data_IF_093283421015
#
_entry.id   IF_093283421015
#
_cell.length_a   1.000
_cell.length_b   1.000
_cell.length_c   1.000
_cell.angle_alpha   90.00
_cell.angle_beta   90.00
_cell.angle_gamma   90.00
#
_symmetry.space_group_name_H-M   'P 1'
#
loop_
_entity.id
_entity.type
_entity.pdbx_description
1 polymer ?
#
# COMPACT_ATOMS: atom_id res chain seq x y z
N UNK A 1 25.70 10.30 15.60
CA UNK A 1 24.31 10.71 15.65
C UNK A 1 24.11 10.73 14.49
N UNK A 2 23.72 10.46 13.27
CA UNK A 2 23.44 10.34 12.28
C UNK A 2 22.72 11.72 11.38
N UNK A 3 23.64 11.75 10.22
CA UNK A 3 22.75 12.93 9.11
C UNK A 3 21.48 13.14 8.92
N UNK A 4 20.51 11.79 9.51
CA UNK A 4 19.07 11.67 9.17
C UNK A 4 18.73 12.37 9.90
N UNK A 5 19.29 12.61 11.44
CA UNK A 5 18.41 13.15 12.81
C UNK A 5 18.65 14.36 12.68
N UNK A 6 19.26 15.35 12.62
CA UNK A 6 19.69 16.43 12.16
C UNK A 6 18.84 17.26 11.00
N UNK A 7 19.29 16.91 10.21
CA UNK A 7 18.09 17.03 9.08
C UNK A 7 16.24 16.87 8.96
N UNK A 8 15.98 15.94 9.44
CA UNK A 8 14.80 15.83 10.08
C UNK A 8 14.28 17.12 11.17
N UNK A 9 15.19 16.88 12.24
CA UNK A 9 15.10 18.13 13.14
C UNK A 9 14.99 19.40 12.35
N UNK A 10 16.05 20.15 11.67
CA UNK A 10 15.73 20.72 10.90
C UNK A 10 14.12 21.19 10.03
N UNK A 11 14.11 20.28 9.13
CA UNK A 11 12.13 20.25 8.56
C UNK A 11 11.30 20.70 9.82
N UNK A 12 11.28 19.64 10.60
CA UNK A 12 10.09 19.43 11.60
C UNK A 12 10.20 20.87 12.91
N UNK A 13 11.01 21.68 12.60
CA UNK A 13 11.32 23.18 12.91
C UNK A 13 11.12 24.15 11.64
N UNK A 14 10.64 23.71 10.73
CA UNK A 14 10.42 24.70 9.99
C UNK A 14 8.64 24.61 9.60
N UNK A 15 8.15 23.53 10.17
CA UNK A 15 6.87 23.42 9.84
C UNK A 15 5.95 24.16 10.78
N UNK A 16 4.69 24.52 10.05
CA UNK A 16 3.98 25.57 10.41
C UNK A 16 2.93 24.42 11.36
N UNK A 17 2.19 25.07 12.60
CA UNK A 17 1.09 24.72 13.65
C UNK A 17 0.16 23.33 12.99
N UNK A 18 -0.34 23.74 12.15
CA UNK A 18 -1.26 23.33 11.28
C UNK A 18 -0.26 21.78 10.98
N UNK A 19 0.78 21.81 10.50
CA UNK A 19 1.14 20.98 9.56
C UNK A 19 2.29 19.98 10.94
N UNK A 20 2.46 20.62 11.45
CA UNK A 20 2.78 19.58 13.05
C UNK A 20 1.53 18.97 13.38
N UNK A 21 0.60 19.53 13.39
CA UNK A 21 -0.87 18.61 13.83
C UNK A 21 -0.80 17.05 13.01
N UNK A 22 -0.86 17.18 11.44
CA UNK A 22 -1.01 16.38 10.61
C UNK A 22 0.43 15.60 10.86
N UNK A 23 1.65 15.98 10.89
CA UNK A 23 2.78 15.28 11.51
C UNK A 23 2.13 14.28 12.13
N UNK A 24 1.91 14.96 13.27
CA UNK A 24 1.29 13.84 14.63
C UNK A 24 0.79 12.78 14.20
N UNK A 25 -0.09 13.29 13.73
CA UNK A 25 -1.18 12.38 12.77
C UNK A 25 -0.91 11.28 12.24
N UNK A 26 -0.06 11.12 11.36
CA UNK A 26 0.85 10.72 10.08
C UNK A 26 1.39 9.63 10.90
N UNK A 27 2.33 10.46 12.45
CA UNK A 27 3.13 9.26 12.99
C UNK A 27 2.55 8.69 13.79
N UNK A 28 1.71 8.85 14.46
CA UNK A 28 0.75 8.31 15.56
C UNK A 28 0.61 7.02 14.63
N UNK A 29 -0.39 7.25 13.81
CA UNK A 29 -1.25 6.55 12.71
C UNK A 29 0.00 5.04 12.44
N UNK A 30 0.96 5.45 11.81
CA UNK A 30 1.79 4.44 11.43
C UNK A 30 2.25 3.89 12.34
N UNK A 31 2.74 4.60 13.53
CA UNK A 31 3.04 3.38 15.05
C UNK A 31 2.00 2.96 15.02
N UNK A 32 1.02 2.85 15.15
CA UNK A 32 -0.36 2.32 15.73
C UNK A 32 -0.20 0.70 14.64
N UNK A 33 -0.14 0.98 13.18
CA UNK A 33 0.22 -0.18 12.59
C UNK A 33 1.42 -0.92 12.64
N UNK A 34 2.36 -0.54 13.34
CA UNK A 34 3.38 -1.14 13.80
C UNK A 34 3.04 -1.88 14.92
N UNK A 35 2.33 -1.54 15.91
CA UNK A 35 1.91 -2.12 17.04
C UNK A 35 1.97 -3.78 17.03
N UNK A 36 1.34 -4.49 16.23
CA UNK A 36 1.18 -5.74 15.54
C UNK A 36 2.76 -6.13 15.50
N UNK A 37 3.64 -5.94 15.06
CA UNK A 37 4.65 -7.04 14.80
C UNK A 37 5.90 -6.85 15.91
N UNK A 38 5.74 -5.76 17.02
CA UNK A 38 6.57 -5.68 18.28
C UNK A 38 6.72 -7.39 18.95
N UNK A 39 5.62 -8.07 18.76
CA UNK A 39 6.22 -9.76 19.22
C UNK A 39 6.69 -10.50 18.61
N UNK A 40 7.02 -10.01 16.85
CA UNK A 40 7.60 -11.19 16.02
C UNK A 40 9.15 -11.22 16.63
N UNK A 41 9.95 -12.14 16.09
CA UNK A 41 10.81 -12.59 15.74
C UNK A 41 11.55 -11.79 14.63
N UNK A 42 12.81 -11.53 14.83
CA UNK A 42 13.73 -10.80 13.88
C UNK A 42 14.28 -11.31 12.99
N UNK A 43 14.43 -11.15 11.88
CA UNK A 43 14.53 -9.44 11.40
C UNK A 43 13.30 -9.07 11.55
N UNK A 44 12.87 -7.85 11.10
CA UNK A 44 11.29 -7.13 10.81
C UNK A 44 11.69 -6.71 9.43
N UNK A 45 10.96 -6.98 8.24
CA UNK A 45 11.35 -6.97 6.85
C UNK A 45 10.13 -5.88 6.60
N UNK A 46 10.11 -4.84 6.43
CA UNK A 46 9.61 -3.80 6.01
C UNK A 46 8.92 -3.72 4.37
N UNK A 47 7.58 -3.85 3.89
CA UNK A 47 7.61 -3.91 2.76
C UNK A 47 6.98 -2.37 2.53
N UNK A 48 7.43 -1.91 1.85
CA UNK A 48 7.02 -0.38 1.59
C UNK A 48 6.78 -0.02 0.07
N UNK A 49 5.50 0.63 0.15
CA UNK A 49 4.20 0.94 -0.72
C UNK A 49 4.78 1.82 -2.18
N UNK A 50 4.87 1.45 -2.83
CA UNK A 50 5.42 2.48 -4.29
C UNK A 50 4.72 3.92 -4.22
N UNK A 51 4.11 4.43 -3.27
CA UNK A 51 3.64 5.49 -3.13
C UNK A 51 4.67 6.53 -2.01
N UNK A 52 5.36 5.95 -0.86
CA UNK A 52 6.47 6.33 -0.27
C UNK A 52 7.94 6.63 -1.44
N UNK A 53 7.90 5.54 -2.60
CA UNK A 53 9.14 5.75 -3.02
C UNK A 53 9.06 6.60 -4.18
N UNK A 54 7.65 6.75 -4.73
CA UNK A 54 7.50 8.57 -5.66
C UNK A 54 7.62 9.78 -4.79
N UNK A 55 7.33 9.59 -3.49
CA UNK A 55 7.30 10.64 -2.59
C UNK A 55 8.88 10.98 -2.51
N UNK A 56 9.98 9.78 -2.52
CA UNK A 56 11.19 10.26 -2.45
C UNK A 56 11.86 10.63 -3.60
N UNK A 57 11.36 10.23 -4.86
CA UNK A 57 11.56 10.79 -6.28
C UNK A 57 11.21 11.89 -6.34
N UNK A 58 9.94 12.42 -5.77
CA UNK A 58 9.73 13.95 -6.20
C UNK A 58 9.86 14.91 -5.10
N UNK A 59 11.15 14.16 -4.08
CA UNK A 59 11.72 15.13 -2.94
C UNK A 59 13.24 15.49 -3.90
N UNK A 60 14.10 14.08 -4.55
CA UNK A 60 14.93 14.81 -5.08
C UNK A 60 15.01 15.55 -6.55
N UNK A 61 13.79 15.43 -7.41
CA UNK A 61 13.10 16.72 -8.44
C UNK A 61 13.35 18.22 -8.19
N UNK A 62 13.64 18.57 -6.51
CA UNK A 62 13.08 20.04 -5.96
C UNK A 62 11.97 20.37 -6.26
N UNK A 63 11.00 19.78 -6.84
CA UNK A 63 9.26 19.99 -7.39
C UNK A 63 8.52 20.53 -6.21
N UNK A 64 8.94 20.78 -4.92
CA UNK A 64 8.55 20.92 -3.74
C UNK A 64 7.67 21.88 -4.00
N UNK A 65 5.97 21.78 -4.55
CA UNK A 65 5.11 23.16 -4.85
C UNK A 65 4.03 23.07 -3.53
N UNK A 66 3.07 23.96 -2.96
CA UNK A 66 2.29 24.15 -1.88
C UNK A 66 1.23 22.94 -2.14
N UNK A 67 1.11 22.49 -3.25
CA UNK A 67 0.20 21.02 -3.54
C UNK A 67 0.58 19.97 -2.85
N UNK A 68 1.92 19.33 -2.72
CA UNK A 68 2.74 18.57 -2.37
C UNK A 68 2.82 18.28 -0.93
N UNK A 69 2.95 19.59 -0.38
CA UNK A 69 3.46 19.88 1.20
C UNK A 69 2.43 18.37 1.82
N UNK A 70 1.69 18.20 1.41
CA UNK A 70 0.64 17.20 2.56
C UNK A 70 1.68 15.64 2.20
N UNK A 71 2.09 15.32 0.83
CA UNK A 71 2.98 14.50 0.89
C UNK A 71 4.61 14.75 1.70
N UNK A 72 4.85 15.39 1.70
CA UNK A 72 6.02 15.87 2.07
C UNK A 72 5.86 15.83 3.96
N UNK A 73 4.87 15.94 4.64
CA UNK A 73 4.25 15.92 5.95
C UNK A 73 4.81 14.27 5.86
N UNK A 74 4.03 13.34 5.37
CA UNK A 74 3.41 12.52 5.53
C UNK A 74 5.21 11.44 5.40
N UNK A 75 5.76 11.89 4.29
CA UNK A 75 6.89 11.43 4.09
C UNK A 75 8.29 11.44 5.33
N UNK A 76 7.60 12.66 5.75
CA UNK A 76 9.15 13.10 7.45
C UNK A 76 8.20 12.30 8.19
N UNK A 77 6.85 12.07 8.37
CA UNK A 77 6.45 11.09 9.41
C UNK A 77 6.64 9.45 8.81
N UNK A 78 7.12 9.21 7.77
CA UNK A 78 7.61 7.70 7.58
C UNK A 78 9.26 7.83 7.94
N UNK A 79 10.01 8.98 7.83
CA UNK A 79 11.33 8.92 8.11
C UNK A 79 11.75 9.05 9.93
N UNK A 80 10.53 9.69 10.29
CA UNK A 80 10.59 9.73 11.84
C UNK A 80 10.42 8.18 11.81
N UNK A 81 9.19 7.03 11.98
CA UNK A 81 9.24 5.58 12.04
C UNK A 81 10.45 4.98 12.22
N UNK A 82 11.38 5.08 10.67
CA UNK A 82 12.47 4.33 10.20
C UNK A 82 13.36 4.87 11.29
N UNK A 83 13.45 6.14 11.70
CA UNK A 83 14.40 6.68 12.75
C UNK A 83 14.49 6.71 14.03
N UNK A 84 13.26 6.00 14.57
CA UNK A 84 13.04 5.20 15.79
C UNK A 84 13.28 3.77 15.44
N UNK A 85 12.85 3.21 14.64
CA UNK A 85 12.73 1.60 14.52
C UNK A 85 14.49 1.24 14.11
N UNK A 86 15.63 2.19 13.02
CA UNK A 86 16.87 1.65 12.80
C UNK A 86 17.76 2.22 14.27
N UNK A 87 17.48 3.09 14.87
CA UNK A 87 18.10 3.88 16.06
C UNK A 87 17.89 3.63 17.29
N UNK A 88 16.88 3.18 17.70
CA UNK A 88 16.15 3.19 19.11
C UNK A 88 15.18 1.56 19.49
N UNK A 89 14.49 0.85 18.35
CA UNK A 89 14.25 -0.35 18.76
C UNK A 89 15.32 -1.52 18.98
N UNK A 90 16.03 -1.24 18.53
CA UNK A 90 17.44 -2.75 19.03
C UNK A 90 17.41 -4.01 18.27
N UNK A 91 16.52 -3.45 17.45
CA UNK A 91 15.67 -4.43 16.42
C UNK A 91 16.67 -4.79 14.90
N UNK A 92 16.73 -5.80 14.32
CA UNK A 92 17.05 -6.07 12.95
C UNK A 92 16.40 -5.33 11.72
N UNK A 93 16.65 -4.28 11.57
CA UNK A 93 15.15 -3.79 10.54
C UNK A 93 15.83 -4.28 8.83
N UNK A 94 14.86 -4.72 7.95
CA UNK A 94 15.25 -4.39 6.33
C UNK A 94 14.44 -4.39 5.77
N UNK A 95 14.09 -3.46 4.35
CA UNK A 95 13.57 -3.25 3.79
C UNK A 95 13.40 -4.42 2.37
N UNK A 96 12.16 -4.46 2.10
CA UNK A 96 12.12 -5.95 0.74
C UNK A 96 10.82 -4.79 -0.14
N UNK A 97 11.88 -4.82 -1.18
CA UNK A 97 11.13 -4.57 -2.69
C UNK A 97 11.02 -5.61 -3.77
N UNK A 98 9.16 -5.95 -3.04
CA UNK A 98 8.98 -7.01 -4.35
C UNK A 98 8.55 -6.22 -5.91
N UNK A 99 8.37 -7.72 -6.23
CA UNK A 99 8.02 -7.07 -7.95
C UNK A 99 6.77 -6.03 -8.28
N UNK A 100 5.52 -6.32 -7.29
CA UNK A 100 4.05 -5.21 -7.60
C UNK A 100 4.87 -3.81 -7.38
N UNK A 101 5.75 -3.63 -6.48
CA UNK A 101 6.04 -2.19 -6.04
C UNK A 101 6.91 -1.32 -6.84
N UNK A 102 8.35 -2.72 -7.50
CA UNK A 102 9.21 -2.18 -8.74
C UNK A 102 8.16 -1.92 -10.30
N UNK A 103 7.40 -3.03 -10.22
CA UNK A 103 6.20 -2.35 -11.51
C UNK A 103 6.07 -1.36 -11.61
N UNK A 104 5.17 -0.72 -10.57
CA UNK A 104 4.60 0.49 -10.07
C UNK A 104 5.28 2.11 -10.26
N UNK A 105 6.71 1.44 -9.65
CA UNK A 105 7.47 2.63 -9.96
C UNK A 105 7.65 2.81 -10.69
N UNK A 106 8.35 1.33 -12.05
CA UNK A 106 8.25 1.75 -13.09
C UNK A 106 7.04 2.17 -14.09
N UNK A 107 6.07 2.88 -13.56
CA UNK A 107 4.88 3.28 -14.76
C UNK A 107 4.02 2.26 -15.18
N UNK A 108 4.14 0.91 -14.75
CA UNK A 108 3.04 -0.60 -14.87
C UNK A 108 3.96 -0.78 -16.29
N UNK A 109 5.28 -0.48 -16.36
CA UNK A 109 6.08 -0.87 -17.45
C UNK A 109 7.45 -2.31 -17.22
N UNK A 110 7.12 -2.97 -17.66
CA UNK A 110 8.45 -4.17 -17.75
C UNK A 110 9.56 -3.56 -18.32
N UNK A 111 10.70 -3.78 -17.57
CA UNK A 111 12.24 -3.20 -18.59
C UNK A 111 12.21 -4.05 -19.76
N UNK A 112 12.50 -3.28 -21.22
CA UNK A 112 13.16 -4.18 -22.43
C UNK A 112 14.39 -5.31 -22.01
N UNK A 113 15.23 -4.90 -21.15
CA UNK A 113 16.33 -5.39 -21.14
C UNK A 113 17.07 -5.22 -19.76
N UNK A 114 18.20 -5.98 -19.56
CA UNK A 114 18.71 -6.22 -18.32
C UNK A 114 19.42 -5.39 -17.89
N UNK A 115 19.84 -3.36 -18.65
CA UNK A 115 20.49 -2.73 -18.32
C UNK A 115 19.43 -1.86 -17.93
N UNK A 116 18.36 -1.56 -18.19
CA UNK A 116 17.01 -1.07 -17.73
C UNK A 116 16.73 -1.54 -16.60
N UNK A 117 16.90 -3.08 -16.32
CA UNK A 117 16.54 -3.45 -15.13
C UNK A 117 17.43 -3.24 -14.38
N UNK A 118 18.25 -3.28 -14.22
CA UNK A 118 19.73 -3.07 -13.13
C UNK A 118 19.41 -1.51 -13.19
N UNK A 119 19.37 -0.63 -13.43
CA UNK A 119 19.00 0.65 -13.71
C UNK A 119 18.15 1.60 -12.67
N UNK A 120 17.30 0.93 -13.32
CA UNK A 120 15.98 1.02 -12.43
C UNK A 120 15.64 0.55 -11.04
N UNK A 121 16.71 -1.28 -10.93
CA UNK A 121 16.86 -1.53 -9.24
C UNK A 121 17.55 -1.07 -8.19
N UNK A 122 18.61 -0.36 -9.05
CA UNK A 122 19.55 0.28 -8.82
C UNK A 122 18.78 2.09 -7.31
N UNK A 123 18.03 2.48 -8.70
CA UNK A 123 17.52 3.38 -8.25
C UNK A 123 16.15 3.45 -7.21
N UNK A 124 15.99 2.31 -7.20
CA UNK A 124 14.98 2.16 -5.97
C UNK A 124 15.63 1.58 -4.90
N UNK A 125 16.69 1.14 -5.19
CA UNK A 125 17.47 0.74 -3.71
C UNK A 125 18.38 2.32 -3.63
N UNK A 126 18.94 3.26 -4.00
CA UNK A 126 19.21 4.40 -3.99
C UNK A 126 18.66 4.83 -3.05
N UNK A 127 17.01 5.41 -3.48
CA UNK A 127 15.69 5.90 -2.73
C UNK A 127 15.77 5.52 -1.17
N UNK A 128 16.02 3.84 -1.44
CA UNK A 128 15.21 3.16 -0.11
C UNK A 128 16.29 3.62 1.00
N UNK A 129 17.57 3.51 0.68
CA UNK A 129 18.85 3.98 1.33
C UNK A 129 18.61 4.97 1.95
N UNK A 130 18.25 6.12 1.96
CA UNK A 130 17.70 7.28 2.46
C UNK A 130 17.07 6.99 3.97
N UNK A 131 16.43 6.14 3.75
CA UNK A 131 16.17 5.70 5.33
C UNK A 131 17.04 4.71 6.37
N UNK A 132 18.33 4.98 6.22
CA UNK A 132 19.39 4.13 6.99
C UNK A 132 19.42 2.99 7.33
N UNK A 133 18.36 2.05 6.30
CA UNK A 133 18.34 0.65 6.95
C UNK A 133 19.84 -0.17 6.68
N UNK A 134 20.45 -0.86 7.03
CA UNK A 134 20.91 -1.64 6.62
C UNK A 134 20.76 -3.37 5.57
N UNK A 135 19.88 -3.40 5.68
CA UNK A 135 19.66 -4.26 4.37
C UNK A 135 18.09 -3.97 3.73
N UNK A 136 18.60 -4.07 2.64
CA UNK A 136 17.49 -4.08 1.65
C UNK A 136 17.54 -5.34 0.95
N UNK A 137 16.09 -5.96 0.63
CA UNK A 137 16.03 -7.32 0.19
C UNK A 137 15.64 -6.65 -1.56
N UNK A 138 15.59 -7.82 -2.46
CA UNK A 138 14.74 -7.84 -3.72
C UNK A 138 14.33 -9.37 -4.47
N UNK A 139 13.31 -8.92 -3.59
CA UNK A 139 12.07 -10.65 -3.67
C UNK A 139 11.76 -11.03 -4.96
N UNK A 140 12.32 -12.14 -5.57
CA UNK A 140 11.91 -12.01 -7.22
C UNK A 140 12.15 -11.24 -8.14
N UNK A 141 13.28 -10.47 -8.01
CA UNK A 141 13.67 -9.25 -8.88
C UNK A 141 15.21 -9.59 -8.80
N UNK A 142 16.02 -11.22 -8.67
CA UNK A 142 17.59 -10.97 -8.49
C UNK A 142 18.27 -10.82 -9.58
N UNK A 143 17.29 -11.69 -10.67
CA UNK A 143 18.04 -11.38 -11.82
C UNK A 143 16.37 -10.90 -12.84
N UNK A 144 16.99 -10.17 -14.29
CA UNK A 144 16.50 -9.90 -14.86
C UNK A 144 15.42 -10.72 -15.72
N UNK A 145 15.38 -12.04 -15.91
CA UNK A 145 14.96 -13.08 -16.48
C UNK A 145 14.17 -13.32 -15.61
N UNK A 146 14.10 -13.66 -13.63
CA UNK A 146 12.83 -14.08 -13.01
C UNK A 146 12.31 -12.73 -13.25
N UNK A 147 13.17 -11.82 -13.07
CA UNK A 147 11.94 -10.37 -12.77
C UNK A 147 11.24 -10.06 -13.68
N UNK A 148 11.42 -10.38 -14.75
CA UNK A 148 10.84 -10.28 -16.16
C UNK A 148 9.63 -11.21 -16.04
N UNK A 149 9.78 -12.77 -15.63
CA UNK A 149 8.57 -13.55 -15.99
C UNK A 149 7.59 -12.96 -14.61
N UNK A 150 8.04 -12.39 -13.85
CA UNK A 150 7.22 -12.14 -12.56
C UNK A 150 6.45 -11.04 -13.03
N UNK A 151 6.69 -10.24 -13.96
CA UNK A 151 6.54 -9.08 -13.85
C UNK A 151 5.35 -8.81 -14.91
N UNK A 152 5.21 -10.08 -15.88
CA UNK A 152 4.32 -10.41 -17.28
C UNK A 152 3.76 -10.75 -16.25
N UNK A 153 3.64 -11.58 -15.20
CA UNK A 153 2.26 -12.08 -14.36
C UNK A 153 1.76 -11.49 -13.74
N UNK A 154 2.12 -10.11 -13.36
CA UNK A 154 1.55 -8.90 -12.37
C UNK A 154 0.81 -8.15 -13.63
N UNK A 155 1.74 -8.00 -14.94
CA UNK A 155 1.17 -7.23 -15.67
C UNK A 155 -0.47 -7.83 -16.61
N UNK A 156 -0.08 -9.31 -16.49
CA UNK A 156 -1.44 -9.94 -16.79
C UNK A 156 -2.83 -9.87 -16.13
N UNK A 157 -2.00 -10.06 -14.47
CA UNK A 157 -3.34 -9.60 -13.62
C UNK A 157 -4.26 -8.94 -13.88
N UNK A 158 -3.09 -7.26 -13.66
CA UNK A 158 -3.73 -6.15 -13.91
C UNK A 158 -4.56 -5.86 -15.15
N UNK A 159 -4.34 -6.83 -15.71
CA UNK A 159 -5.32 -6.73 -17.53
C UNK A 159 -6.25 -7.36 -17.21
N UNK A 160 -6.45 -8.79 -16.67
CA UNK A 160 -7.38 -9.02 -16.40
C UNK A 160 -8.61 -8.44 -15.36
N UNK A 161 -7.81 -8.02 -14.49
CA UNK A 161 -8.81 -7.66 -13.64
C UNK A 161 -9.08 -6.20 -13.68
N UNK A 162 -8.64 -4.90 -14.58
CA UNK A 162 -9.31 -4.38 -15.04
C UNK A 162 -10.40 -4.11 -16.18
N UNK A 163 -10.19 -5.56 -17.02
CA UNK A 163 -11.25 -5.96 -18.01
C UNK A 163 -12.77 -6.54 -16.97
N UNK A 164 -12.37 -7.11 -15.97
CA UNK A 164 -13.40 -7.77 -15.45
C UNK A 164 -13.98 -6.38 -14.54
N UNK A 165 -13.05 -5.00 -14.20
CA UNK A 165 -13.81 -4.32 -13.63
C UNK A 165 -14.92 -3.38 -14.37
N UNK A 166 -14.20 -3.32 -16.05
CA UNK A 166 -14.69 -2.45 -16.96
C UNK A 166 -15.95 -3.19 -17.54
N UNK A 167 -16.02 -4.57 -16.92
CA UNK A 167 -17.43 -5.50 -17.45
C UNK A 167 -18.25 -5.13 -16.30
N UNK A 168 -18.10 -5.32 -15.27
CA UNK A 168 -18.56 -4.40 -14.11
C UNK A 168 -19.39 -3.68 -14.22
N UNK A 169 -18.85 -2.10 -14.49
CA UNK A 169 -19.21 -1.24 -14.81
C UNK A 169 -20.17 -1.26 -15.66
N UNK A 170 -19.74 -1.80 -17.03
CA UNK A 170 -20.82 -1.73 -18.14
C UNK A 170 -22.16 -2.58 -17.62
N UNK A 171 -21.80 -3.33 -17.19
CA UNK A 171 -23.25 -4.13 -16.40
C UNK A 171 -23.79 -3.01 -15.51
N UNK A 172 -25.01 -2.02 -15.77
CA UNK A 172 -25.99 -1.84 -14.61
C UNK A 172 -26.21 -3.02 -14.01
N UNK A 173 -25.52 -3.14 -12.87
CA UNK A 173 -25.57 -4.46 -11.64
C UNK A 173 -26.54 -3.91 -10.72
N UNK A 174 -28.22 -4.14 -11.20
CA UNK A 174 -28.95 -3.89 -10.43
C UNK A 174 -29.27 -4.88 -9.28
N UNK A 175 -28.43 -4.80 -7.89
CA UNK A 175 -28.82 -5.30 -6.90
C UNK A 175 -29.99 -5.27 -6.42
N UNK A 176 -31.00 -6.08 -6.26
CA UNK A 176 -32.36 -6.03 -5.50
C UNK A 176 -31.81 -7.08 -4.74
N UNK A 177 -31.84 -6.06 -3.17
CA UNK A 177 -31.70 -6.67 -1.94
C UNK A 177 -32.94 -7.20 -1.06
N UNK A 178 -33.30 -8.40 -1.41
CA UNK A 178 -34.35 -9.09 -0.84
C UNK A 178 -34.42 -9.32 0.76
N UNK A 179 -34.34 -8.58 1.53
CA UNK A 179 -34.78 -8.43 2.41
C UNK A 179 -35.93 -9.33 3.34
N UNK A 180 -35.99 -10.50 3.93
CA UNK A 180 -36.85 -11.63 3.97
C UNK A 180 -37.13 -10.88 5.60
N UNK A 181 -38.09 -9.77 6.13
CA UNK A 181 -38.67 -9.82 7.15
C UNK A 181 -38.94 -10.80 7.65
N UNK A 182 -38.41 -11.76 9.12
CA UNK A 182 -39.14 -12.58 9.26
C UNK A 182 -39.73 -12.21 10.87
N UNK A 183 -41.31 -11.76 10.13
CA UNK A 183 -42.14 -11.27 10.69
C UNK A 183 -43.72 -11.07 10.09
N UNK A 184 -44.80 -11.93 10.65
CA UNK A 184 -45.61 -12.37 10.15
C UNK A 184 -46.67 -11.10 9.95
N UNK A 185 -45.97 -10.31 9.29
CA UNK A 185 -47.17 -8.89 8.46
C UNK A 185 -47.07 -9.13 6.65
N UNK A 186 -48.39 -9.18 6.47
CA UNK A 186 -49.50 -10.02 5.29
C UNK A 186 -49.07 -8.66 4.08
N UNK A 187 -48.07 -7.57 4.29
CA UNK A 187 -47.82 -6.51 3.88
C UNK A 187 -46.67 -6.17 3.47
N UNK A 188 -45.77 -6.65 2.84
CA UNK A 188 -44.62 -6.13 2.71
C UNK A 188 -44.20 -5.99 1.59
N UNK A 189 -44.28 -4.25 1.09
CA UNK A 189 -43.89 -4.27 -0.16
C UNK A 189 -42.06 -4.43 -0.57
N UNK A 190 -42.26 -4.88 -1.98
CA UNK A 190 -40.97 -4.65 -2.20
C UNK A 190 -40.75 -3.48 -2.49
N UNK A 191 -39.40 -3.19 -1.64
CA UNK A 191 -38.69 -1.56 -1.83
C UNK A 191 -37.44 -1.73 -2.78
N UNK A 192 -37.87 -1.51 -4.36
CA UNK A 192 -36.76 -1.44 -4.92
C UNK A 192 -35.70 0.02 -4.91
N UNK A 193 -34.62 0.08 -4.00
CA UNK A 193 -33.34 0.31 -3.58
C UNK A 193 -32.25 0.23 -4.86
N UNK A 194 -32.77 1.13 -5.70
CA UNK A 194 -31.29 1.34 -6.72
C UNK A 194 -29.87 1.90 -6.30
N UNK A 195 -29.15 1.46 -5.65
CA UNK A 195 -27.85 1.24 -5.41
C UNK A 195 -26.97 2.15 -6.45
N UNK A 196 -26.61 3.41 -6.05
CA UNK A 196 -25.59 4.11 -7.10
C UNK A 196 -23.97 3.89 -6.29
N UNK A 197 -23.94 3.12 -5.45
CA UNK A 197 -22.46 2.67 -4.74
C UNK A 197 -21.75 1.92 -5.59
N UNK A 198 -20.60 1.68 -5.51
CA UNK A 198 -20.08 -0.07 -6.41
C UNK A 198 -19.37 -0.85 -5.34
N UNK A 199 -20.63 -2.23 -5.93
CA UNK A 199 -20.99 -3.29 -5.13
C UNK A 199 -19.93 -3.76 -3.90
N UNK A 200 -19.05 -3.36 -4.45
CA UNK A 200 -17.78 -3.78 -3.32
C UNK A 200 -17.50 -3.13 -1.50
N UNK A 201 -17.97 -2.03 -2.02
CA UNK A 201 -18.32 -1.28 -0.86
C UNK A 201 -19.30 -2.00 0.10
N UNK A 202 -20.84 -2.04 -0.37
CA UNK A 202 -21.83 -2.53 0.24
C UNK A 202 -21.14 -4.17 0.69
N UNK A 203 -20.65 -4.72 -0.62
CA UNK A 203 -20.53 -6.30 -0.41
C UNK A 203 -19.52 -6.50 0.74
N UNK A 204 -18.87 -5.30 1.06
CA UNK A 204 -17.40 -5.11 2.31
C UNK A 204 -18.20 -5.16 3.49
N UNK A 205 -18.96 -4.32 3.89
CA UNK A 205 -19.75 -3.82 4.76
C UNK A 205 -20.71 -4.87 4.88
N UNK A 206 -21.35 -5.49 4.17
CA UNK A 206 -22.49 -6.72 4.83
C UNK A 206 -21.64 -7.80 5.03
N UNK A 207 -20.25 -8.16 4.74
CA UNK A 207 -19.71 -9.19 4.69
C UNK A 207 -18.95 -9.16 5.83
N UNK A 208 -18.70 -7.24 6.87
CA UNK A 208 -17.69 -7.26 7.80
C UNK A 208 -18.95 -7.50 9.00
N UNK A 209 -20.02 -7.18 8.92
CA UNK A 209 -21.33 -7.26 9.64
C UNK A 209 -22.48 -8.61 9.79
N UNK A 210 -21.98 -9.13 8.84
CA UNK A 210 -22.79 -10.81 8.74
C UNK A 210 -21.36 -12.11 8.51
N UNK A 211 -21.80 -12.88 9.39
CA UNK A 211 -20.77 -14.08 9.27
C UNK A 211 -21.91 -14.90 8.02
N UNK A 212 -21.20 -14.93 6.52
CA UNK A 212 -21.83 -15.27 5.14
C UNK A 212 -20.71 -16.46 5.28
N UNK A 213 -21.37 -17.38 5.31
CA UNK A 213 -20.59 -18.73 4.89
C UNK A 213 -20.92 -18.72 3.55
N UNK A 214 -19.78 -18.34 2.14
CA UNK A 214 -19.23 -18.44 1.20
C UNK A 214 -19.58 -19.70 0.38
N UNK A 215 -20.45 -20.45 0.13
CA UNK A 215 -20.45 -21.88 -0.71
C UNK A 215 -19.56 -22.26 -1.60
N UNK A 216 -18.71 -21.10 -2.08
CA UNK A 216 -18.02 -20.86 -3.39
C UNK A 216 -16.24 -20.82 -2.78
N UNK A 217 -16.26 -20.10 -1.49
CA UNK A 217 -14.95 -20.37 -1.14
C UNK A 217 -14.78 -21.53 0.05
N UNK A 218 -15.85 -21.92 1.00
CA UNK A 218 -15.68 -22.92 1.96
C UNK A 218 -16.05 -24.30 0.79
N UNK A 219 -15.28 -24.44 0.23
CA UNK A 219 -14.97 -25.97 -0.43
C UNK A 219 -13.78 -26.64 0.47
N UNK A 220 -14.60 -26.99 1.54
CA UNK A 220 -13.38 -27.78 2.23
C UNK A 220 -12.85 -29.10 1.43
N UNK A 221 -11.63 -28.76 1.72
CA UNK A 221 -10.22 -29.65 1.29
C UNK A 221 -10.90 -30.63 2.10
N UNK A 222 -11.54 -31.92 2.78
CA UNK A 222 -11.60 -33.04 2.85
C UNK A 222 -10.36 -33.84 2.38
N UNK A 223 -9.64 -33.74 3.92
CA UNK A 223 -8.67 -34.83 4.36
C UNK A 223 -9.45 -35.84 4.59
#
# INVERSE_FOLDING_TARGET
MTKISNWLLDIINSLNQQEKVILLQDFVFLCDNLESIFGMTEPWLLIIDNQILNDLKYRQSNEYNANHRKRYIRLIAVFMVFNFLVNYSDKRIGIVLTPCIFYEFNQRKIPDNSKSFNSSLDNCFSLLNEFGVKELFSFGLDNYKIARLNLKNICHDEKEILKLIQKLKRKKMNFELYQKFSGNTKNSKDSKIELFNPPFIIAFQLVAQQRINLKYFDRNIEI
#
